data_IF_984022403301
#
_entry.id   IF_984022403301
#
_cell.length_a   1.000
_cell.length_b   1.000
_cell.length_c   1.000
_cell.angle_alpha   90.00
_cell.angle_beta   90.00
_cell.angle_gamma   90.00
#
_symmetry.space_group_name_H-M   'P 1'
#
loop_
_entity.id
_entity.type
_entity.pdbx_description
1 polymer ?
#
# COMPACT_ATOMS: atom_id res chain seq x y z
N UNK A 1 -3.87 -16.54 -0.68
CA UNK A 1 -5.10 -16.28 -0.83
C UNK A 1 -6.27 -16.36 -1.97
N UNK A 2 -7.07 -16.70 -1.84
CA UNK A 2 -7.90 -17.64 -2.99
C UNK A 2 -9.21 -16.99 -3.10
N UNK A 3 -9.12 -15.35 -2.39
CA UNK A 3 -10.55 -14.78 -2.17
C UNK A 3 -10.89 -13.49 -3.68
N UNK A 4 -11.65 -13.98 -4.35
CA UNK A 4 -11.50 -12.97 -5.48
C UNK A 4 -12.49 -11.99 -5.31
N UNK A 5 -12.04 -10.63 -4.81
CA UNK A 5 -12.43 -9.41 -4.51
C UNK A 5 -14.02 -8.95 -5.53
N UNK A 6 -14.10 -9.56 -6.46
CA UNK A 6 -15.19 -9.23 -7.70
C UNK A 6 -16.20 -10.54 -7.39
N UNK A 7 -15.99 -11.62 -6.57
CA UNK A 7 -17.03 -12.71 -6.66
C UNK A 7 -18.34 -11.65 -5.71
N UNK A 8 -20.03 -11.90 -6.76
CA UNK A 8 -20.63 -11.27 -6.55
C UNK A 8 -21.32 -11.88 -4.77
N UNK A 9 -21.07 -12.97 -4.39
CA UNK A 9 -21.09 -13.90 -2.77
C UNK A 9 -20.46 -12.92 -2.11
N UNK A 10 -19.87 -12.18 -2.40
CA UNK A 10 -19.27 -11.03 -1.30
C UNK A 10 -19.55 -9.60 -1.13
N UNK A 11 -21.45 -9.87 -1.74
CA UNK A 11 -21.61 -8.67 -1.81
C UNK A 11 -22.85 -7.85 -0.51
N UNK A 12 -23.16 -9.05 0.37
CA UNK A 12 -23.58 -9.07 1.93
C UNK A 12 -22.37 -8.88 2.61
N UNK A 13 -21.12 -8.76 2.08
CA UNK A 13 -20.35 -8.85 3.36
C UNK A 13 -20.20 -7.28 2.71
N UNK A 14 -19.73 -6.95 2.17
CA UNK A 14 -19.28 -5.49 1.45
C UNK A 14 -20.21 -4.35 2.13
N UNK A 15 -21.66 -4.83 1.49
CA UNK A 15 -22.63 -4.20 2.53
C UNK A 15 -22.76 -3.25 3.53
N UNK A 16 -22.30 -4.99 4.05
CA UNK A 16 -22.37 -4.77 5.95
C UNK A 16 -20.48 -3.74 6.08
N UNK A 17 -19.88 -4.00 5.74
CA UNK A 17 -18.82 -2.99 6.20
C UNK A 17 -18.81 -1.96 5.58
N UNK A 18 -19.44 -1.64 4.61
CA UNK A 18 -20.10 -0.26 4.01
C UNK A 18 -21.17 0.47 5.32
N UNK A 19 -22.13 -0.47 5.98
CA UNK A 19 -23.03 0.18 7.05
C UNK A 19 -21.76 0.58 8.04
N UNK A 20 -21.00 -0.36 8.48
CA UNK A 20 -20.08 -0.45 9.84
C UNK A 20 -18.87 0.40 9.61
N UNK A 21 -18.70 1.07 8.20
CA UNK A 21 -17.86 2.59 7.65
C UNK A 21 -16.48 1.13 8.05
N UNK A 22 -16.34 0.13 8.33
CA UNK A 22 -15.10 -0.59 8.00
C UNK A 22 -14.07 -0.64 6.27
N UNK A 23 -13.21 -0.44 6.71
CA UNK A 23 -12.28 -0.37 5.43
C UNK A 23 -12.02 -1.94 5.18
N UNK A 24 -11.54 -2.43 3.76
CA UNK A 24 -11.08 -3.60 2.97
C UNK A 24 -9.97 -3.30 3.22
N UNK A 25 -8.86 -3.58 3.32
CA UNK A 25 -7.46 -3.87 3.07
C UNK A 25 -7.20 -5.05 2.27
N UNK A 26 -7.07 -4.80 0.93
CA UNK A 26 -6.47 -6.06 0.02
C UNK A 26 -5.50 -5.82 -0.64
N UNK A 27 -4.37 -6.78 -0.62
CA UNK A 27 -3.48 -7.05 -1.72
C UNK A 27 -3.81 -6.78 -2.88
N UNK A 28 -3.04 -5.99 -3.56
CA UNK A 28 -2.49 -5.88 -4.61
C UNK A 28 -1.47 -6.08 -5.49
N UNK A 29 -1.32 -6.84 -6.90
CA UNK A 29 -0.19 -7.44 -7.39
C UNK A 29 -0.01 -8.80 -6.49
N UNK A 30 1.29 -9.15 -6.98
CA UNK A 30 1.74 -10.28 -6.52
C UNK A 30 2.02 -10.65 -4.89
N UNK A 31 1.44 -11.41 -4.45
CA UNK A 31 1.97 -12.46 -3.48
C UNK A 31 2.71 -13.27 -2.98
N UNK A 32 3.72 -12.81 -2.31
CA UNK A 32 5.08 -13.40 -2.62
C UNK A 32 5.36 -14.43 -1.31
N UNK A 33 4.17 -13.80 -0.37
CA UNK A 33 4.59 -14.45 1.31
C UNK A 33 3.84 -16.09 1.65
N UNK A 34 2.77 -16.11 -0.16
CA UNK A 34 1.81 -17.46 0.72
C UNK A 34 2.29 -18.27 -0.83
N UNK A 35 2.27 -19.83 -0.31
CA UNK A 35 2.97 -20.49 -1.40
C UNK A 35 1.32 -21.12 -2.00
N UNK A 36 0.38 -20.37 -1.38
CA UNK A 36 -0.99 -20.43 -2.66
C UNK A 36 -1.66 -19.33 -2.68
N UNK A 37 -1.17 -18.23 -3.37
CA UNK A 37 -2.11 -17.39 -3.60
C UNK A 37 -1.80 -17.04 -5.59
N UNK A 38 -3.50 -16.62 -5.72
CA UNK A 38 -3.81 -16.31 -7.26
C UNK A 38 -3.51 -15.12 -7.53
N UNK A 39 -1.99 -14.96 -8.29
CA UNK A 39 -1.27 -13.69 -9.15
C UNK A 39 -2.78 -12.64 -9.57
N UNK A 40 -3.54 -13.39 -10.12
CA UNK A 40 -5.02 -12.60 -10.54
C UNK A 40 -5.58 -12.07 -9.78
N UNK A 41 -5.70 -12.58 -8.55
CA UNK A 41 -6.86 -11.98 -7.86
C UNK A 41 -6.02 -10.64 -6.80
N UNK A 42 -5.16 -10.53 -7.06
CA UNK A 42 -4.22 -9.09 -7.09
C UNK A 42 -4.58 -7.86 -8.09
N UNK A 43 -5.60 -8.12 -9.26
CA UNK A 43 -5.58 -7.12 -10.22
C UNK A 43 -6.45 -5.87 -9.52
N UNK A 44 -5.82 -4.63 -9.19
CA UNK A 44 -6.83 -3.55 -9.00
C UNK A 44 -8.14 -3.52 -9.37
N UNK A 45 -8.56 -3.92 -10.41
CA UNK A 45 -9.46 -3.88 -11.39
C UNK A 45 -10.79 -4.90 -10.36
N UNK A 46 -9.68 -6.05 -9.33
CA UNK A 46 -11.28 -6.22 -9.07
C UNK A 46 -12.09 -5.98 -7.49
N UNK A 47 -11.31 -4.93 -7.25
CA UNK A 47 -11.92 -3.64 -6.47
C UNK A 47 -12.86 -3.26 -6.49
N UNK A 48 -13.42 -3.17 -7.61
CA UNK A 48 -14.22 -2.07 -8.21
C UNK A 48 -15.89 -2.83 -8.03
N UNK A 49 -15.91 -3.76 -7.43
CA UNK A 49 -17.08 -4.29 -6.58
C UNK A 49 -17.30 -4.07 -5.38
N UNK A 50 -16.21 -4.12 -4.36
CA UNK A 50 -16.15 -3.12 -3.03
C UNK A 50 -16.10 -1.83 -3.36
N UNK A 51 -15.68 -1.56 -3.88
CA UNK A 51 -15.98 0.49 -3.85
C UNK A 51 -16.69 0.95 -4.59
N UNK A 52 -17.59 0.02 -5.14
CA UNK A 52 -18.89 0.58 -6.37
C UNK A 52 -19.98 0.20 -5.22
N UNK A 53 -19.66 -0.74 -3.76
CA UNK A 53 -20.76 -0.50 -2.97
C UNK A 53 -20.65 0.32 -1.92
N UNK A 54 -19.87 1.59 -1.97
CA UNK A 54 -19.42 2.65 -1.11
C UNK A 54 -18.59 1.91 0.01
N UNK A 55 -17.79 0.80 -0.12
CA UNK A 55 -16.31 0.20 1.06
C UNK A 55 -15.19 1.23 0.97
N UNK A 56 -14.65 1.98 1.77
CA UNK A 56 -13.49 2.57 1.76
C UNK A 56 -12.18 1.19 1.52
N UNK A 57 -11.53 1.38 0.80
CA UNK A 57 -10.32 0.04 0.02
C UNK A 57 -8.93 1.11 0.26
N UNK A 58 -8.48 -0.10 1.00
CA UNK A 58 -6.83 -0.11 0.98
C UNK A 58 -6.28 -0.67 0.07
N UNK A 59 -5.90 -0.50 -1.03
CA UNK A 59 -4.89 -0.85 -1.90
C UNK A 59 -3.53 -1.46 -1.72
N UNK A 60 -2.93 -2.67 -1.28
CA UNK A 60 -1.58 -2.89 -0.57
C UNK A 60 -0.85 -2.50 -1.35
N UNK A 61 0.74 -2.10 -1.52
CA UNK A 61 1.89 -1.53 -1.77
C UNK A 61 1.68 -1.04 -3.67
N UNK A 62 0.70 0.29 -3.60
CA UNK A 62 0.07 0.61 -4.70
C UNK A 62 0.16 -0.15 -6.02
N UNK A 63 -0.24 -1.60 -5.76
CA UNK A 63 -0.11 -2.58 -6.94
C UNK A 63 1.20 -2.71 -7.25
N UNK A 64 2.12 -2.59 -6.75
CA UNK A 64 3.80 -2.75 -7.70
C UNK A 64 4.21 -4.02 -8.38
N UNK A 65 3.39 -4.73 -7.80
CA UNK A 65 4.45 -6.37 -8.25
C UNK A 65 3.44 -7.28 -8.98
N UNK A 66 2.79 -6.46 -10.11
CA UNK A 66 2.42 -7.26 -11.02
C UNK A 66 1.81 -6.34 -12.13
N UNK A 67 1.86 -7.21 -13.57
CA UNK A 67 1.35 -6.45 -14.87
C UNK A 67 -0.05 -7.57 -15.27
N UNK A 68 -0.92 -6.79 -15.41
CA UNK A 68 -2.54 -7.24 -15.64
C UNK A 68 -2.53 -7.04 -16.51
N UNK A 69 -2.92 -7.68 -18.03
CA UNK A 69 -3.41 -7.76 -19.23
C UNK A 69 -2.81 -6.59 -20.19
N UNK A 70 -1.30 -6.75 -19.80
CA UNK A 70 -0.50 -6.11 -20.52
C UNK A 70 -0.68 -4.21 -19.71
N UNK A 71 -0.56 -4.18 -19.09
CA UNK A 71 -0.85 -2.87 -18.02
C UNK A 71 -0.23 -2.99 -16.59
N UNK A 72 0.88 -2.32 -16.43
CA UNK A 72 1.62 -2.14 -14.83
C UNK A 72 0.24 -2.20 -14.14
N UNK A 73 0.21 -2.51 -12.87
CA UNK A 73 -0.31 -2.90 -11.35
C UNK A 73 -0.64 -0.97 -10.80
N UNK A 74 0.64 -0.48 -10.58
CA UNK A 74 -0.11 1.06 -10.57
C UNK A 74 -0.39 1.88 -11.79
N UNK A 75 -0.51 1.56 -12.48
CA UNK A 75 -1.16 2.34 -13.99
C UNK A 75 -2.49 1.95 -13.65
N UNK A 76 -2.82 0.96 -13.38
CA UNK A 76 -4.56 0.56 -13.42
C UNK A 76 -5.07 0.97 -12.39
N UNK A 77 -4.44 0.96 -11.09
CA UNK A 77 -4.71 1.78 -9.44
C UNK A 77 -4.76 2.92 -9.50
N UNK A 78 -4.20 3.75 -10.36
CA UNK A 78 -4.28 5.02 -10.67
C UNK A 78 -5.68 5.42 -11.60
N UNK A 79 -5.43 4.35 -12.51
CA UNK A 79 -7.36 4.82 -13.32
C UNK A 79 -8.37 4.46 -12.26
N UNK A 80 -8.34 3.31 -11.63
CA UNK A 80 -9.20 3.02 -10.16
C UNK A 80 -9.58 4.10 -9.70
N UNK A 81 -8.83 4.74 -9.12
CA UNK A 81 -8.68 6.02 -8.19
C UNK A 81 -8.92 7.02 -8.68
N UNK A 82 -8.75 7.52 -9.99
CA UNK A 82 -9.56 8.76 -10.72
C UNK A 82 -11.08 8.41 -10.73
N UNK A 83 -11.45 7.22 -10.75
CA UNK A 83 -12.88 7.03 -11.26
C UNK A 83 -13.57 6.76 -9.51
N UNK A 84 -12.95 5.94 -8.44
CA UNK A 84 -13.04 5.81 -7.23
C UNK A 84 -12.35 6.89 -5.82
N UNK A 85 -13.19 8.11 -5.13
CA UNK A 85 -12.58 8.56 -3.93
C UNK A 85 -12.13 8.18 -2.93
N UNK A 86 -12.92 6.67 -2.72
CA UNK A 86 -12.96 5.54 -1.31
C UNK A 86 -12.06 4.81 -1.48
N UNK A 87 -10.82 5.04 -2.63
CA UNK A 87 -9.74 4.28 -2.47
C UNK A 87 -8.41 4.92 -2.72
N UNK A 88 -7.92 4.32 -1.84
CA UNK A 88 -6.55 4.54 -1.03
C UNK A 88 -5.33 3.63 -1.23
N UNK A 89 -4.54 3.86 -0.50
CA UNK A 89 -2.98 2.63 -1.01
C UNK A 89 -2.25 2.95 -0.28
N UNK A 90 -1.77 2.16 0.72
CA UNK A 90 -0.51 2.29 0.98
C UNK A 90 1.16 1.88 0.86
N UNK A 91 2.49 2.84 1.49
CA UNK A 91 3.37 2.48 1.28
C UNK A 91 4.27 1.83 1.42
N UNK A 92 3.88 0.78 2.48
CA UNK A 92 4.31 -0.94 2.84
C UNK A 92 5.29 -1.38 2.09
N UNK A 93 6.30 -2.30 2.41
CA UNK A 93 7.32 -2.73 2.06
C UNK A 93 7.76 -1.98 0.75
N UNK A 94 7.89 -0.61 0.73
CA UNK A 94 8.26 -0.16 -0.98
C UNK A 94 9.60 0.20 -0.99
N UNK A 95 10.36 0.64 0.05
CA UNK A 95 11.92 0.69 0.41
C UNK A 95 12.91 -0.81 0.67
N UNK A 96 11.97 -2.22 0.36
CA UNK A 96 12.66 -2.97 -0.28
C UNK A 96 13.34 -2.75 -1.50
N UNK A 97 14.61 -3.83 -1.61
CA UNK A 97 15.62 -3.66 -2.37
C UNK A 97 15.22 -4.49 -3.67
N UNK A 98 13.62 -5.17 -3.73
CA UNK A 98 13.43 -5.83 -5.19
C UNK A 98 11.96 -4.48 -5.53
N UNK A 99 11.88 -3.50 -5.38
CA UNK A 99 11.00 -2.32 -5.29
C UNK A 99 11.61 -1.15 -5.64
N UNK A 100 13.01 -0.81 -6.04
CA UNK A 100 13.72 -0.01 -6.49
C UNK A 100 12.42 1.26 -7.14
N UNK A 101 12.52 2.67 -7.13
CA UNK A 101 11.67 3.37 -7.49
C UNK A 101 10.13 3.66 -7.08
N UNK A 102 9.67 2.66 -6.15
CA UNK A 102 8.29 2.19 -5.88
C UNK A 102 7.85 3.39 -4.99
N UNK A 103 8.68 3.52 -3.74
CA UNK A 103 8.79 4.86 -3.10
C UNK A 103 8.28 6.24 -3.91
N UNK A 104 9.20 5.92 -4.70
CA UNK A 104 9.68 7.28 -5.42
C UNK A 104 8.15 7.44 -6.49
N UNK A 105 7.73 6.72 -7.35
CA UNK A 105 6.45 6.47 -8.37
C UNK A 105 5.38 6.76 -7.16
N UNK A 106 4.90 6.13 -6.13
CA UNK A 106 4.36 6.63 -4.97
C UNK A 106 4.17 7.94 -4.64
N UNK A 107 4.82 8.50 -4.00
CA UNK A 107 5.28 10.37 -3.94
C UNK A 107 4.83 11.22 -4.80
N UNK A 108 5.30 10.54 -6.34
CA UNK A 108 5.32 11.52 -6.97
C UNK A 108 3.64 11.67 -8.16
N UNK A 109 3.07 10.45 -7.88
CA UNK A 109 1.76 10.30 -8.70
C UNK A 109 1.21 10.89 -8.36
N UNK A 110 0.28 12.10 -8.99
CA UNK A 110 -0.93 12.79 -8.84
C UNK A 110 -2.04 12.13 -8.37
N UNK A 111 -2.50 11.03 -8.74
CA UNK A 111 -3.93 9.78 -8.53
C UNK A 111 -3.25 9.35 -7.25
N UNK A 112 -2.30 9.65 -6.67
CA UNK A 112 -1.66 9.45 -5.30
C UNK A 112 -1.88 10.25 -4.36
N UNK A 113 -1.37 11.03 -4.61
CA UNK A 113 -1.85 12.43 -3.36
C UNK A 113 -2.41 13.01 -2.74
N UNK A 114 -2.45 13.22 -1.61
CA UNK A 114 -3.62 12.61 -0.55
C UNK A 114 -4.37 11.68 -0.10
N UNK A 115 -4.30 10.11 -0.48
CA UNK A 115 -4.54 8.67 -0.50
C UNK A 115 -3.57 7.42 -0.29
N UNK A 116 -2.24 8.11 0.39
CA UNK A 116 -1.25 7.16 0.97
C UNK A 116 -1.43 6.93 1.98
N UNK A 117 -1.59 5.91 2.31
CA UNK A 117 -1.36 5.35 4.17
C UNK A 117 0.02 4.93 4.50
N UNK A 118 0.35 5.33 5.46
CA UNK A 118 1.26 4.06 6.03
C UNK A 118 0.99 3.05 6.71
N UNK A 119 1.83 2.03 6.44
CA UNK A 119 1.67 0.91 6.38
C UNK A 119 3.32 -0.09 6.87
N UNK A 120 3.40 -0.55 7.89
CA UNK A 120 4.81 -0.97 7.97
C UNK A 120 4.97 -2.38 6.86
N UNK A 121 3.84 -3.15 7.15
CA UNK A 121 4.42 -4.39 6.48
C UNK A 121 5.26 -5.15 7.14
N UNK A 122 5.12 -5.69 8.96
CA UNK A 122 5.88 -6.20 9.58
C UNK A 122 5.79 -7.75 9.40
N UNK A 123 6.84 -8.56 9.17
CA UNK A 123 7.87 -8.35 9.97
C UNK A 123 8.76 -8.03 8.71
N UNK A 124 8.60 -7.47 7.40
CA UNK A 124 9.70 -7.16 6.26
C UNK A 124 10.87 -6.35 6.69
N UNK A 125 9.79 -5.17 7.79
CA UNK A 125 11.14 -3.78 7.58
C UNK A 125 12.34 -5.02 8.79
N UNK A 126 12.26 -5.98 8.59
CA UNK A 126 13.37 -6.02 9.89
C UNK A 126 14.23 -7.20 9.02
N UNK A 127 14.12 -7.54 7.43
CA UNK A 127 14.20 -8.13 7.26
C UNK A 127 16.09 -7.87 5.96
N UNK A 128 16.75 -8.51 5.51
CA UNK A 128 17.58 -8.12 4.56
C UNK A 128 17.22 -7.19 3.65
N UNK A 129 16.14 -7.44 3.32
CA UNK A 129 15.48 -6.70 2.13
C UNK A 129 15.98 -5.41 2.05
N UNK A 130 15.68 -4.68 3.46
CA UNK A 130 15.32 -3.30 3.65
C UNK A 130 16.33 -3.34 4.59
N UNK A 131 17.02 -2.02 4.09
CA UNK A 131 18.64 -1.41 4.61
C UNK A 131 18.51 0.13 3.94
N UNK A 132 19.48 1.24 4.40
CA UNK A 132 19.17 2.46 4.42
C UNK A 132 20.32 2.79 3.00
N UNK A 133 21.37 1.60 2.74
CA UNK A 133 22.36 1.01 2.36
C UNK A 133 22.12 1.17 0.73
N UNK A 134 20.61 0.43 0.27
CA UNK A 134 20.30 0.23 -0.63
C UNK A 134 19.43 1.63 -1.92
N UNK A 135 19.47 2.75 -0.41
CA UNK A 135 19.06 4.07 -1.17
C UNK A 135 20.04 4.69 -2.02
N UNK A 136 19.73 5.19 -2.76
CA UNK A 136 20.84 6.28 -3.60
C UNK A 136 20.28 8.31 -3.25
N UNK A 137 18.89 7.78 -2.65
CA UNK A 137 18.22 9.12 -2.91
C UNK A 137 18.70 9.42 -1.26
N UNK A 138 19.04 8.93 -0.36
CA UNK A 138 19.69 9.24 1.09
C UNK A 138 21.40 9.28 1.03
N UNK A 139 21.51 10.60 2.10
CA UNK A 139 22.72 11.12 2.20
C UNK A 139 23.61 10.43 3.10
N UNK A 140 24.90 10.01 2.91
CA UNK A 140 25.45 9.42 4.27
C UNK A 140 25.24 9.57 5.55
N UNK A 141 24.81 10.81 6.29
CA UNK A 141 24.81 10.77 7.37
C UNK A 141 23.25 10.29 7.54
N UNK A 142 22.05 10.64 6.69
CA UNK A 142 21.11 9.63 7.02
C UNK A 142 20.86 8.29 6.99
N UNK A 143 21.74 7.30 6.27
CA UNK A 143 22.17 6.41 5.94
C UNK A 143 22.84 5.88 7.43
N UNK A 144 24.05 6.26 8.55
CA UNK A 144 24.38 6.40 9.22
C UNK A 144 23.37 6.90 10.40
N UNK A 145 22.45 7.51 10.97
CA UNK A 145 20.94 7.99 11.08
C UNK A 145 20.41 6.39 11.11
N UNK A 146 19.88 6.58 10.30
CA UNK A 146 18.81 5.03 10.18
C UNK A 146 19.49 3.48 10.82
N UNK A 147 20.51 3.52 9.90
CA UNK A 147 21.10 2.36 10.16
C UNK A 147 21.54 1.99 11.94
N UNK A 148 21.65 2.89 12.95
CA UNK A 148 21.66 3.33 14.01
C UNK A 148 20.89 3.23 15.33
N UNK A 149 19.14 3.07 14.53
CA UNK A 149 18.12 3.38 15.24
C UNK A 149 17.59 1.79 15.54
N UNK A 150 17.44 1.69 16.87
CA UNK A 150 17.73 0.04 17.40
C UNK A 150 15.90 -0.49 17.04
N UNK A 151 15.62 0.69 17.40
CA UNK A 151 14.00 -0.07 16.96
C UNK A 151 13.82 -0.14 15.48
N UNK A 152 12.71 -0.89 14.87
CA UNK A 152 12.50 -1.56 13.54
C UNK A 152 11.68 -0.62 13.22
N UNK A 153 10.54 -0.27 13.83
CA UNK A 153 9.64 0.71 13.70
C UNK A 153 10.24 2.17 13.12
N UNK A 154 10.85 2.69 14.60
CA UNK A 154 11.03 4.03 13.95
C UNK A 154 12.36 4.12 13.11
N UNK A 155 13.13 3.24 12.92
CA UNK A 155 14.03 2.84 11.50
C UNK A 155 13.10 3.05 10.38
N UNK A 156 12.04 2.49 10.20
CA UNK A 156 10.98 2.19 8.90
C UNK A 156 10.40 3.42 8.57
N UNK A 157 9.90 4.65 9.41
CA UNK A 157 8.93 5.78 9.73
C UNK A 157 10.57 6.59 9.14
N UNK A 158 10.99 6.51 9.59
CA UNK A 158 12.66 7.56 9.85
C UNK A 158 13.45 7.22 8.18
N UNK A 159 13.60 5.87 7.88
CA UNK A 159 13.71 6.25 6.56
C UNK A 159 13.02 6.33 5.32
N UNK A 160 11.63 6.37 5.68
CA UNK A 160 10.32 7.04 4.45
C UNK A 160 10.18 8.45 4.89
N UNK A 161 10.51 8.85 5.94
CA UNK A 161 10.23 10.23 5.93
C UNK A 161 11.63 10.87 5.46
N UNK A 162 12.75 10.52 5.63
CA UNK A 162 14.24 11.28 5.30
C UNK A 162 14.46 11.07 3.13
N UNK A 163 13.10 9.66 2.72
CA UNK A 163 12.89 9.40 1.35
C UNK A 163 11.64 10.49 0.78
N UNK A 164 11.81 11.40 1.33
CA UNK A 164 10.19 12.03 1.09
C UNK A 164 8.63 11.66 1.85
N UNK A 165 8.63 11.29 2.16
CA UNK A 165 7.02 10.53 2.85
C UNK A 165 6.51 11.64 3.73
N UNK A 166 5.47 12.54 3.76
CA UNK A 166 5.04 13.52 4.12
C UNK A 166 4.44 13.22 5.87
N UNK A 167 4.72 13.53 6.81
CA UNK A 167 3.79 13.74 7.98
C UNK A 167 2.47 13.31 8.21
N UNK A 168 1.98 13.58 7.17
CA UNK A 168 0.15 13.49 6.54
C UNK A 168 0.06 12.06 6.36
N UNK A 169 1.11 11.78 5.64
CA UNK A 169 1.16 10.28 5.42
C UNK A 169 1.14 9.22 6.77
N UNK A 170 1.78 9.47 7.23
CA UNK A 170 1.97 8.50 8.92
C UNK A 170 0.90 8.83 9.43
N UNK A 171 -0.13 9.62 10.10
CA UNK A 171 -1.12 10.23 10.59
C UNK A 171 -2.57 9.74 9.90
N UNK A 172 -2.74 9.53 8.72
CA UNK A 172 -3.73 9.33 7.46
C UNK A 172 -4.51 8.45 7.94
N UNK A 173 -4.01 6.86 8.23
CA UNK A 173 -4.92 5.72 8.85
C UNK A 173 -5.79 6.55 10.14
N UNK A 174 -5.32 7.20 11.14
CA UNK A 174 -6.24 7.74 12.00
C UNK A 174 -7.14 8.58 12.06
N UNK A 175 -7.10 9.32 10.90
CA UNK A 175 -7.98 10.33 10.21
C UNK A 175 -8.89 9.27 9.82
N UNK A 176 -8.46 8.40 8.74
CA UNK A 176 -9.54 7.94 7.86
C UNK A 176 -10.47 6.64 8.15
N UNK A 177 -9.48 6.29 9.49
CA UNK A 177 -10.39 4.81 10.25
C UNK A 177 -10.79 4.96 11.33
N UNK A 178 -10.26 6.16 11.93
CA UNK A 178 -10.41 6.50 13.30
C UNK A 178 -11.70 6.43 13.68
N UNK A 179 -12.37 6.09 15.16
CA UNK A 179 -13.74 6.24 15.03
C UNK A 179 -13.75 8.36 15.64
N UNK A 180 -14.35 8.81 14.99
CA UNK A 180 -15.01 9.87 15.46
C UNK A 180 -15.63 9.97 17.30
N UNK A 181 -14.73 9.97 17.78
CA UNK A 181 -15.28 10.15 19.44
C UNK A 181 -16.41 11.08 19.34
#
# INVERSE_FOLDING_TARGET
MDIDPADPKLIPFYKKMAELKLPLLSHTGKEKSFSRASDEFGDPEKLRLPLSLGVTVVAAHIASSANYQGERGPDRLARLMREFPNLCTDISALTQINKPGCLKEALTRPEFSGRLVYGSDFPLINTALVSPWYSLHLSWRQKFSIWRTKNPWDRDVLMKHDLGVSIETFSRSGTMFGTRN
#
